data_IF_288054975913
#
_entry.id   IF_288054975913
#
_cell.length_a   1.000
_cell.length_b   1.000
_cell.length_c   1.000
_cell.angle_alpha   90.00
_cell.angle_beta   90.00
_cell.angle_gamma   90.00
#
_symmetry.space_group_name_H-M   'P 1'
#
loop_
_entity.id
_entity.type
_entity.pdbx_description
1 polymer ?
#
# COMPACT_ATOMS: atom_id res chain seq x y z
N UNK A 1 -3.69 9.80 8.02
CA UNK A 1 -4.61 9.27 7.02
C UNK A 1 -4.21 7.88 6.55
N UNK A 2 -4.01 7.75 5.24
CA UNK A 2 -3.62 6.46 4.66
C UNK A 2 -3.03 6.66 3.27
N UNK A 3 -1.95 5.92 2.99
CA UNK A 3 -1.29 6.01 1.69
C UNK A 3 -2.16 5.39 0.59
N UNK A 4 -1.65 5.41 -0.64
CA UNK A 4 -2.39 4.86 -1.75
C UNK A 4 -1.74 3.62 -2.32
N UNK A 5 -1.68 3.54 -3.65
CA UNK A 5 -1.07 2.39 -4.32
C UNK A 5 0.38 2.67 -4.68
N UNK A 6 1.25 1.69 -4.42
CA UNK A 6 2.67 1.83 -4.72
C UNK A 6 3.31 2.87 -3.80
N UNK A 7 2.57 3.28 -2.77
CA UNK A 7 3.08 4.25 -1.82
C UNK A 7 3.92 3.59 -0.74
N UNK A 8 5.02 4.26 -0.36
CA UNK A 8 5.93 3.75 0.68
C UNK A 8 5.30 3.77 2.08
N UNK A 9 5.12 2.59 2.64
CA UNK A 9 4.53 2.47 3.97
C UNK A 9 5.30 1.48 4.83
N UNK A 10 4.95 1.39 6.10
CA UNK A 10 5.61 0.48 7.03
C UNK A 10 4.64 -0.55 7.59
N UNK A 11 3.36 -0.19 7.61
CA UNK A 11 2.32 -1.08 8.11
C UNK A 11 1.11 -1.08 7.19
N UNK A 12 0.50 -2.24 7.01
CA UNK A 12 -0.67 -2.38 6.16
C UNK A 12 -1.75 -1.37 6.55
N UNK A 13 -1.84 -1.09 7.85
CA UNK A 13 -2.82 -0.15 8.36
C UNK A 13 -2.66 1.22 7.69
N UNK A 14 -1.47 1.49 7.18
CA UNK A 14 -1.19 2.75 6.51
C UNK A 14 -1.88 2.82 5.16
N UNK A 15 -1.88 1.69 4.45
CA UNK A 15 -2.51 1.62 3.13
C UNK A 15 -4.03 1.75 3.24
N UNK A 16 -4.59 2.66 2.46
CA UNK A 16 -6.04 2.88 2.47
C UNK A 16 -6.75 1.85 1.61
N UNK A 17 -8.08 1.85 1.68
CA UNK A 17 -8.85 0.90 0.90
C UNK A 17 -9.76 0.04 1.76
N UNK A 18 -10.27 -1.04 1.19
CA UNK A 18 -11.16 -1.94 1.91
C UNK A 18 -10.37 -3.03 2.63
N UNK A 19 -9.39 -3.59 1.93
CA UNK A 19 -8.56 -4.64 2.49
C UNK A 19 -7.13 -4.55 1.97
N UNK A 20 -6.66 -3.33 1.76
CA UNK A 20 -5.30 -3.10 1.26
C UNK A 20 -4.27 -3.76 2.17
N UNK A 21 -3.04 -3.87 1.68
CA UNK A 21 -1.96 -4.48 2.45
C UNK A 21 -0.61 -3.89 2.05
N UNK A 22 0.20 -3.56 3.04
CA UNK A 22 1.52 -2.99 2.79
C UNK A 22 2.55 -4.09 2.58
N UNK A 23 3.22 -4.05 1.43
CA UNK A 23 4.23 -5.05 1.09
C UNK A 23 5.53 -4.38 0.67
N UNK A 24 6.46 -5.17 0.14
CA UNK A 24 7.74 -4.66 -0.31
C UNK A 24 7.61 -3.98 -1.67
N UNK A 25 8.74 -3.57 -2.24
CA UNK A 25 8.73 -2.91 -3.53
C UNK A 25 9.49 -3.68 -4.58
N UNK A 26 10.62 -3.12 -5.01
CA UNK A 26 11.45 -3.77 -6.03
C UNK A 26 12.93 -3.59 -5.72
N UNK A 27 13.30 -2.38 -5.29
CA UNK A 27 14.69 -2.08 -4.96
C UNK A 27 14.93 -2.19 -3.46
N UNK A 28 14.23 -3.12 -2.82
CA UNK A 28 14.37 -3.30 -1.39
C UNK A 28 13.36 -2.51 -0.59
N UNK A 29 13.05 -1.31 -1.07
CA UNK A 29 12.09 -0.45 -0.40
C UNK A 29 10.74 -1.15 -0.24
N UNK A 30 9.79 -0.45 0.36
CA UNK A 30 8.45 -1.00 0.58
C UNK A 30 7.39 -0.14 -0.11
N UNK A 31 6.26 -0.76 -0.44
CA UNK A 31 5.17 -0.05 -1.10
C UNK A 31 3.83 -0.69 -0.77
N UNK A 32 2.74 0.05 -1.03
CA UNK A 32 1.40 -0.45 -0.75
C UNK A 32 0.88 -1.27 -1.93
N UNK A 33 -0.18 -2.03 -1.69
CA UNK A 33 -0.78 -2.87 -2.72
C UNK A 33 -2.29 -2.94 -2.56
N UNK A 34 -2.93 -1.77 -2.50
CA UNK A 34 -4.37 -1.71 -2.35
C UNK A 34 -5.08 -2.57 -3.39
N UNK A 35 -6.39 -2.73 -3.23
CA UNK A 35 -7.19 -3.52 -4.16
C UNK A 35 -8.33 -2.70 -4.73
N UNK A 36 -8.08 -1.42 -4.96
CA UNK A 36 -9.09 -0.52 -5.51
C UNK A 36 -9.64 -1.07 -6.83
N UNK A 37 -10.93 -1.38 -6.83
CA UNK A 37 -11.57 -1.92 -8.03
C UNK A 37 -11.44 -0.94 -9.20
N UNK A 38 -11.50 0.35 -8.90
CA UNK A 38 -11.38 1.37 -9.92
C UNK A 38 -9.93 1.57 -10.34
N UNK A 39 -9.14 2.19 -9.46
CA UNK A 39 -7.74 2.42 -9.76
C UNK A 39 -7.07 3.31 -8.73
#
# INVERSE_FOLDING_TARGET
>A
GCKGQDAPCSKSKDCCGEASMCSKGADGKKTCMIDKLWG
#
